data_IF_501171521866
#
_entry.id   IF_501171521866
#
_cell.length_a   1.000
_cell.length_b   1.000
_cell.length_c   1.000
_cell.angle_alpha   90.00
_cell.angle_beta   90.00
_cell.angle_gamma   90.00
#
_symmetry.space_group_name_H-M   'P 1'
#
loop_
_entity.id
_entity.type
_entity.pdbx_description
1 polymer ?
#
# COMPACT_ATOMS: atom_id res chain seq x y z
N UNK A 1 -32.12 -61.03 -8.51
CA UNK A 1 -31.10 -61.03 -9.70
C UNK A 1 -30.44 -59.61 -9.09
N UNK A 2 -30.65 -59.56 -8.00
CA UNK A 2 -29.39 -59.56 -7.00
C UNK A 2 -28.41 -58.83 -7.84
N UNK A 3 -27.44 -57.48 -7.18
CA UNK A 3 -26.10 -57.64 -6.84
C UNK A 3 -25.80 -56.23 -5.96
N UNK A 4 -25.87 -56.39 -4.78
CA UNK A 4 -25.12 -54.58 -4.09
C UNK A 4 -23.66 -54.68 -4.63
N UNK A 5 -23.24 -53.16 -4.09
CA UNK A 5 -22.02 -53.44 -2.99
C UNK A 5 -22.22 -52.43 -2.01
N UNK A 6 -22.25 -52.94 -0.74
CA UNK A 6 -21.57 -51.98 0.74
C UNK A 6 -20.54 -51.18 0.68
N UNK A 7 -20.78 -50.43 1.74
CA UNK A 7 -19.89 -49.86 1.97
C UNK A 7 -19.00 -48.67 2.30
N UNK A 8 -18.73 -47.61 2.89
CA UNK A 8 -18.37 -47.91 4.22
C UNK A 8 -18.94 -46.81 5.45
N UNK A 9 -19.53 -46.96 6.34
CA UNK A 9 -19.67 -45.96 7.32
C UNK A 9 -18.70 -45.38 8.25
N UNK A 10 -18.44 -44.12 8.23
CA UNK A 10 -16.91 -43.22 8.93
C UNK A 10 -17.38 -43.30 10.62
N UNK A 11 -16.59 -43.80 11.31
CA UNK A 11 -16.55 -43.61 12.48
C UNK A 11 -16.59 -42.52 13.49
N UNK A 12 -17.81 -42.46 14.47
CA UNK A 12 -16.85 -41.13 15.57
C UNK A 12 -16.19 -41.61 16.62
N UNK A 13 -15.40 -41.10 16.91
CA UNK A 13 -14.42 -41.09 17.93
C UNK A 13 -13.96 -39.55 18.02
N UNK A 14 -13.87 -39.81 19.61
CA UNK A 14 -13.90 -38.96 20.08
C UNK A 14 -13.11 -37.59 20.53
N UNK A 15 -13.38 -36.61 20.96
CA UNK A 15 -12.92 -35.50 21.79
C UNK A 15 -11.83 -36.27 23.71
N UNK A 16 -10.70 -35.36 23.31
CA UNK A 16 -10.18 -35.63 24.42
C UNK A 16 -9.42 -34.31 24.88
N UNK A 17 -9.85 -33.74 25.91
CA UNK A 17 -9.12 -32.48 26.49
C UNK A 17 -7.74 -33.84 27.02
N UNK A 18 -6.74 -32.91 27.55
CA UNK A 18 -5.88 -32.66 28.52
C UNK A 18 -4.69 -32.62 27.81
N UNK A 19 -3.90 -31.19 28.54
CA UNK A 19 -2.75 -31.02 28.98
C UNK A 19 -1.51 -30.55 27.82
N UNK A 20 -1.26 -29.34 28.47
CA UNK A 20 -0.35 -28.70 29.11
C UNK A 20 1.00 -30.11 28.78
N UNK A 21 2.05 -29.40 28.11
CA UNK A 21 3.38 -30.21 28.25
C UNK A 21 4.55 -28.89 27.82
N UNK A 22 4.98 -28.59 29.44
CA UNK A 22 5.93 -27.59 29.28
C UNK A 22 7.22 -27.96 28.61
N UNK A 23 8.01 -27.22 27.66
CA UNK A 23 9.42 -27.35 27.55
C UNK A 23 10.18 -27.11 28.32
N UNK A 24 11.21 -27.83 27.98
CA UNK A 24 12.18 -27.32 29.10
C UNK A 24 13.07 -26.31 29.18
N UNK A 25 13.03 -25.62 30.43
CA UNK A 25 13.92 -24.46 30.87
C UNK A 25 15.13 -24.50 30.64
N UNK A 26 16.07 -24.79 29.82
CA UNK A 26 17.37 -24.50 30.03
C UNK A 26 17.91 -23.87 31.23
N UNK A 27 17.94 -23.87 32.33
CA UNK A 27 19.16 -23.56 33.33
C UNK A 27 20.06 -22.44 32.58
N UNK A 28 19.98 -21.67 32.75
CA UNK A 28 21.51 -20.64 32.36
C UNK A 28 21.98 -20.25 33.68
N UNK A 29 22.90 -20.96 34.24
CA UNK A 29 23.74 -20.64 35.25
C UNK A 29 23.55 -19.30 35.49
N UNK A 30 23.80 -19.02 36.14
CA UNK A 30 24.23 -17.41 36.99
C UNK A 30 25.59 -17.26 36.35
N UNK A 31 26.73 -16.07 35.70
CA UNK A 31 27.40 -15.39 36.33
C UNK A 31 28.17 -14.40 34.60
N UNK A 32 27.75 -13.39 34.71
CA UNK A 32 28.50 -12.42 34.66
C UNK A 32 27.56 -10.92 33.63
N UNK A 33 27.86 -10.09 34.50
CA UNK A 33 27.29 -8.67 34.22
C UNK A 33 26.43 -8.39 33.16
N UNK A 34 25.21 -7.94 33.64
CA UNK A 34 23.77 -7.41 33.21
C UNK A 34 24.68 -6.23 32.31
N UNK A 35 24.82 -5.93 31.58
CA UNK A 35 24.63 -4.19 30.96
C UNK A 35 23.14 -3.72 31.00
N UNK A 36 23.03 -3.54 32.21
CA UNK A 36 21.81 -2.46 32.42
C UNK A 36 21.56 -1.33 31.10
N UNK A 37 21.27 -1.78 30.36
CA UNK A 37 20.96 -0.73 29.59
C UNK A 37 19.20 -0.36 29.95
N UNK A 38 19.30 0.51 30.66
CA UNK A 38 17.65 1.41 31.26
C UNK A 38 16.34 0.93 30.14
N UNK A 39 15.61 0.06 30.35
CA UNK A 39 14.37 0.16 30.46
C UNK A 39 13.56 1.00 30.08
N UNK A 40 13.84 2.28 30.71
CA UNK A 40 13.52 3.31 30.34
C UNK A 40 14.21 4.01 28.74
N UNK A 41 15.16 3.61 28.62
CA UNK A 41 15.36 3.98 27.08
C UNK A 41 14.98 3.56 26.06
N UNK A 42 14.88 1.79 26.23
CA UNK A 42 13.89 1.19 25.43
C UNK A 42 12.75 1.77 25.18
N UNK A 43 12.20 2.19 26.79
CA UNK A 43 10.10 2.70 26.40
C UNK A 43 10.70 4.08 25.64
N UNK A 44 11.63 4.80 26.38
CA UNK A 44 11.63 6.16 25.39
C UNK A 44 11.50 5.84 23.96
N UNK A 45 12.29 5.73 23.83
CA UNK A 45 12.35 5.07 21.93
C UNK A 45 10.99 4.55 21.46
N UNK A 46 10.72 4.00 21.97
CA UNK A 46 9.42 2.92 21.79
C UNK A 46 8.33 4.43 22.06
N UNK A 47 8.29 4.89 22.58
CA UNK A 47 7.39 6.06 22.84
C UNK A 47 7.11 7.33 21.89
N UNK A 48 8.99 7.28 21.60
CA UNK A 48 8.98 8.60 20.51
C UNK A 48 9.29 8.17 19.15
N UNK A 49 9.52 6.84 18.58
CA UNK A 49 8.56 6.29 17.69
C UNK A 49 7.29 6.62 17.73
N UNK A 50 6.48 5.78 18.17
CA UNK A 50 5.51 6.36 18.52
C UNK A 50 4.76 7.79 18.39
N UNK A 51 5.46 8.27 18.95
CA UNK A 51 4.99 10.45 19.13
C UNK A 51 5.48 10.46 17.66
N UNK A 52 6.20 10.37 17.02
CA UNK A 52 6.72 10.86 15.84
C UNK A 52 5.53 9.98 14.16
N UNK A 53 5.38 8.92 14.19
CA UNK A 53 4.19 8.36 14.09
C UNK A 53 2.55 8.99 14.22
N UNK A 54 2.30 9.36 15.69
CA UNK A 54 0.97 9.78 15.85
C UNK A 54 0.81 11.33 15.58
N UNK A 55 2.24 12.40 15.64
CA UNK A 55 2.01 13.66 15.17
C UNK A 55 2.19 13.87 13.80
N UNK A 56 1.67 12.90 12.86
CA UNK A 56 2.16 13.36 11.29
C UNK A 56 0.57 13.05 10.89
N UNK A 57 -0.69 12.97 11.59
CA UNK A 57 -2.05 12.93 11.54
C UNK A 57 -2.34 14.35 11.30
N UNK A 58 -2.06 15.17 12.25
CA UNK A 58 -2.38 17.03 12.22
C UNK A 58 -1.44 17.90 10.74
N UNK A 59 -1.31 17.09 9.36
CA UNK A 59 -0.43 17.69 8.73
C UNK A 59 -1.91 18.80 8.22
N UNK A 60 -1.54 19.86 8.30
CA UNK A 60 -2.78 21.59 7.40
C UNK A 60 -2.59 20.99 6.53
N UNK A 61 -3.84 21.27 6.10
CA UNK A 61 -3.48 20.91 4.03
C UNK A 61 -2.58 21.99 3.38
N UNK A 62 -1.28 22.20 3.52
CA UNK A 62 -0.33 22.44 2.33
C UNK A 62 -1.36 23.70 1.33
N UNK A 63 -1.01 24.53 2.15
CA UNK A 63 -1.14 26.22 1.42
C UNK A 63 -0.46 25.57 -0.09
N UNK A 64 -1.64 25.47 -0.98
CA UNK A 64 -1.48 25.61 -2.58
C UNK A 64 -0.51 26.59 -2.78
N UNK A 65 0.52 27.25 -2.64
CA UNK A 65 1.11 28.14 -3.65
C UNK A 65 0.50 29.03 -4.69
N UNK A 66 -0.20 30.10 -4.06
CA UNK A 66 -0.77 30.58 -5.54
C UNK A 66 0.21 31.55 -6.02
N UNK A 67 0.30 30.86 -6.99
CA UNK A 67 1.00 32.18 -7.92
C UNK A 67 0.26 32.68 -8.23
N UNK A 68 0.74 34.38 -8.34
CA UNK A 68 -0.32 35.41 -8.54
C UNK A 68 -0.45 34.95 -10.13
N UNK A 69 -1.78 34.72 -10.16
CA UNK A 69 -2.42 34.87 -11.62
C UNK A 69 -2.63 36.33 -11.71
N UNK A 70 -1.45 36.62 -12.70
CA UNK A 70 -1.87 38.25 -13.52
C UNK A 70 -3.40 38.00 -13.87
N UNK A 71 -4.14 39.16 -13.03
CA UNK A 71 -5.40 38.90 -13.54
C UNK A 71 -5.49 39.57 -14.73
N UNK A 72 -5.26 39.01 -15.86
CA UNK A 72 -5.92 39.57 -17.40
C UNK A 72 -6.97 38.79 -16.65
N UNK A 73 -8.14 40.34 -16.44
CA UNK A 73 -9.47 40.47 -16.61
C UNK A 73 -9.67 40.12 -17.97
N UNK A 74 -10.13 38.65 -18.45
CA UNK A 74 -10.23 38.61 -19.54
C UNK A 74 -11.89 38.66 -18.94
N UNK A 75 -12.63 39.59 -19.62
CA UNK A 75 -13.99 39.50 -19.87
C UNK A 75 -14.62 38.51 -20.43
N UNK A 76 -14.68 37.27 -19.64
CA UNK A 76 -15.69 36.42 -20.13
C UNK A 76 -16.83 37.47 -20.09
N UNK A 77 -16.91 37.97 -20.89
CA UNK A 77 -18.80 37.97 -21.78
C UNK A 77 -19.20 37.13 -21.09
N UNK A 78 -21.02 36.90 -20.50
CA UNK A 78 -21.33 35.88 -19.61
C UNK A 78 -21.30 34.73 -21.02
N UNK A 79 -20.61 33.69 -20.99
CA UNK A 79 -21.01 32.39 -22.00
C UNK A 79 -22.60 32.62 -22.14
N UNK A 80 -22.89 32.83 -23.15
CA UNK A 80 -24.50 33.01 -23.73
C UNK A 80 -24.81 31.81 -23.48
N UNK A 81 -25.83 31.38 -22.06
CA UNK A 81 -26.33 30.04 -21.70
C UNK A 81 -27.45 29.98 -22.75
N UNK A 82 -26.64 29.73 -24.32
CA UNK A 82 -27.91 29.42 -25.19
C UNK A 82 -28.19 28.13 -24.75
N UNK A 83 -30.13 28.21 -25.06
CA UNK A 83 -30.89 26.91 -24.42
C UNK A 83 -30.70 25.98 -26.03
N UNK A 84 -28.95 25.89 -26.06
CA UNK A 84 -28.80 24.67 -26.83
C UNK A 84 -29.05 23.48 -26.70
N UNK A 85 -29.85 22.42 -27.33
CA UNK A 85 -29.70 21.62 -27.03
C UNK A 85 -28.16 20.88 -28.43
N UNK A 86 -27.69 20.15 -27.36
CA UNK A 86 -26.14 19.54 -27.91
C UNK A 86 -26.61 18.31 -28.62
N UNK A 87 -27.32 17.75 -28.62
CA UNK A 87 -27.65 16.08 -29.55
C UNK A 87 -29.02 16.15 -29.58
N UNK A 88 -29.77 17.25 -30.50
CA UNK A 88 -31.34 17.43 -30.48
C UNK A 88 -31.76 18.67 -30.85
N UNK A 89 -33.11 18.68 -30.95
CA UNK A 89 -33.68 19.96 -31.06
C UNK A 89 -34.39 20.68 -29.84
N UNK A 90 -34.43 21.77 -30.02
CA UNK A 90 -35.64 22.84 -29.44
C UNK A 90 -37.73 22.71 -29.68
N UNK A 91 -38.06 21.93 -28.90
CA UNK A 91 -39.40 22.13 -29.33
C UNK A 91 -39.84 23.51 -28.55
N UNK A 92 -40.99 24.20 -29.16
CA UNK A 92 -41.92 24.77 -28.88
C UNK A 92 -42.19 26.00 -27.66
N UNK A 93 -42.07 24.74 -26.75
CA UNK A 93 -41.79 24.83 -25.10
C UNK A 93 -40.97 25.56 -24.56
N UNK A 94 -39.30 25.57 -25.38
CA UNK A 94 -37.98 25.52 -24.92
C UNK A 94 -37.46 24.45 -24.13
N UNK A 95 -38.17 23.10 -24.03
CA UNK A 95 -37.40 21.99 -23.99
C UNK A 95 -36.51 21.26 -24.80
N UNK A 96 -35.56 20.61 -24.78
CA UNK A 96 -34.59 20.04 -25.80
C UNK A 96 -35.25 18.48 -25.65
N UNK A 97 -35.83 18.21 -27.00
CA UNK A 97 -36.02 16.47 -27.41
C UNK A 97 -34.83 16.11 -27.70
N UNK A 98 -34.21 14.91 -27.08
CA UNK A 98 -33.03 14.83 -28.17
C UNK A 98 -33.62 13.56 -28.27
N UNK A 99 -32.07 13.60 -29.38
CA UNK A 99 -31.58 12.57 -30.37
C UNK A 99 -31.98 10.55 -29.97
N UNK A 100 -32.71 10.19 -30.17
CA UNK A 100 -32.91 8.48 -29.68
C UNK A 100 -31.49 8.15 -29.00
N UNK A 101 -30.41 8.47 -28.94
CA UNK A 101 -28.87 7.66 -28.57
C UNK A 101 -28.25 9.00 -26.84
N UNK A 102 -29.19 9.92 -27.52
CA UNK A 102 -28.56 10.96 -26.32
C UNK A 102 -29.83 11.22 -24.97
N UNK A 103 -29.85 11.55 -24.37
CA UNK A 103 -30.27 12.28 -22.85
C UNK A 103 -29.77 13.35 -22.11
N UNK A 104 -30.31 13.59 -20.70
CA UNK A 104 -29.64 15.06 -20.30
C UNK A 104 -30.86 16.08 -20.35
N UNK A 105 -30.26 17.21 -19.69
CA UNK A 105 -31.58 18.65 -20.32
C UNK A 105 -31.24 19.19 -21.29
N UNK A 106 -29.87 19.24 -21.60
CA UNK A 106 -29.34 19.28 -22.74
C UNK A 106 -28.86 18.68 -23.99
N UNK A 107 -29.44 17.10 -23.64
CA UNK A 107 -28.82 16.25 -24.29
C UNK A 107 -27.26 15.54 -24.52
N UNK A 108 -26.49 16.76 -23.36
CA UNK A 108 -25.28 16.04 -23.67
C UNK A 108 -24.96 14.76 -22.86
N UNK A 109 -25.83 13.89 -22.69
CA UNK A 109 -25.43 12.23 -22.00
C UNK A 109 -25.57 11.66 -23.46
N UNK A 110 -24.89 10.69 -23.75
CA UNK A 110 -24.70 9.19 -24.82
C UNK A 110 -25.55 8.51 -23.75
N UNK A 111 -26.61 7.85 -24.35
CA UNK A 111 -26.87 5.84 -24.01
C UNK A 111 -26.07 5.14 -24.04
N UNK A 112 -25.49 4.27 -23.12
CA UNK A 112 -24.35 3.38 -23.15
C UNK A 112 -25.06 2.09 -23.24
N UNK A 113 -26.19 1.37 -23.79
CA UNK A 113 -26.49 0.28 -23.65
C UNK A 113 -25.52 -0.86 -24.38
N UNK A 114 -25.91 -1.80 -23.57
CA UNK A 114 -24.52 -2.79 -24.06
C UNK A 114 -24.95 -3.60 -25.36
N UNK A 115 -26.45 -3.72 -25.82
CA UNK A 115 -26.96 -4.05 -26.69
C UNK A 115 -27.86 -2.59 -27.72
N UNK A 116 -28.09 -3.34 -28.94
CA UNK A 116 -29.23 -2.40 -29.56
C UNK A 116 -30.59 -2.30 -29.35
N UNK A 117 -30.53 -3.35 -28.26
CA UNK A 117 -32.36 -3.41 -28.17
C UNK A 117 -32.62 -2.72 -26.73
N UNK A 118 -33.92 -2.06 -26.93
CA UNK A 118 -34.75 -1.24 -26.08
C UNK A 118 -35.88 -0.95 -25.68
N UNK A 119 -36.27 -1.25 -24.61
CA UNK A 119 -37.52 -1.27 -24.01
C UNK A 119 -38.65 0.11 -24.83
N UNK A 120 -40.05 -0.57 -24.73
CA UNK A 120 -41.02 0.79 -25.60
C UNK A 120 -40.90 2.17 -25.01
N UNK A 121 -39.97 2.31 -23.34
CA UNK A 121 -39.79 3.33 -23.33
C UNK A 121 -38.38 3.97 -23.75
N UNK A 122 -37.61 3.37 -23.95
CA UNK A 122 -36.50 3.54 -24.68
C UNK A 122 -34.98 3.80 -23.51
N UNK A 123 -35.57 3.07 -22.82
CA UNK A 123 -34.32 2.41 -21.79
C UNK A 123 -33.79 1.23 -22.25
N UNK A 124 -32.77 1.16 -21.21
CA UNK A 124 -31.63 0.16 -21.58
C UNK A 124 -32.14 -1.19 -21.43
N UNK A 125 -32.01 -2.00 -22.38
CA UNK A 125 -31.91 -3.29 -21.26
C UNK A 125 -30.63 -3.75 -20.21
N UNK A 126 -29.99 -3.66 -20.66
CA UNK A 126 -28.67 -3.79 -19.94
C UNK A 126 -27.91 -3.05 -20.23
N UNK A 127 -26.53 -2.09 -19.45
CA UNK A 127 -25.45 -1.05 -19.80
C UNK A 127 -24.19 -1.98 -20.28
N UNK A 128 -23.46 -1.09 -20.78
CA UNK A 128 -22.34 -1.55 -20.92
C UNK A 128 -21.48 -1.41 -20.04
N UNK A 129 -20.18 -2.38 -19.83
CA UNK A 129 -19.19 -2.42 -18.50
C UNK A 129 -18.88 -0.77 -18.41
N UNK A 130 -19.08 -0.18 -17.37
CA UNK A 130 -18.55 1.09 -16.44
C UNK A 130 -19.75 1.87 -16.84
N UNK A 131 -20.87 1.48 -17.07
CA UNK A 131 -22.15 2.36 -17.22
C UNK A 131 -23.29 2.18 -16.07
N UNK A 132 -24.12 2.81 -15.55
CA UNK A 132 -25.63 2.71 -14.98
C UNK A 132 -26.32 4.01 -15.42
N UNK A 133 -27.67 3.49 -14.87
CA UNK A 133 -28.31 4.37 -14.49
C UNK A 133 -30.17 3.59 -15.57
N UNK A 134 -30.58 4.18 -16.08
CA UNK A 134 -31.99 3.50 -16.80
C UNK A 134 -31.75 3.93 -18.28
N UNK A 135 -31.16 4.56 -18.59
CA UNK A 135 -30.70 4.82 -19.95
C UNK A 135 -29.42 4.30 -20.20
N UNK A 136 -28.42 4.00 -19.42
CA UNK A 136 -26.80 3.45 -19.09
C UNK A 136 -26.17 5.04 -19.10
N UNK A 137 -26.50 6.40 -18.98
CA UNK A 137 -26.32 7.38 -19.11
C UNK A 137 -24.81 7.79 -18.17
N UNK A 138 -25.16 7.65 -17.16
CA UNK A 138 -24.11 7.66 -15.91
C UNK A 138 -22.71 7.18 -15.80
N UNK A 139 -21.64 7.53 -15.83
CA UNK A 139 -20.51 6.93 -15.85
C UNK A 139 -19.96 6.42 -14.42
N UNK A 140 -19.90 4.84 -14.16
CA UNK A 140 -19.38 4.53 -12.82
C UNK A 140 -17.90 4.87 -13.16
N UNK A 141 -16.89 4.86 -11.77
CA UNK A 141 -15.39 4.87 -11.83
C UNK A 141 -15.10 4.23 -10.79
N UNK A 142 -14.12 3.08 -10.82
CA UNK A 142 -13.46 2.24 -9.82
C UNK A 142 -13.36 2.88 -8.47
N UNK A 143 -12.09 3.81 -9.11
CA UNK A 143 -11.24 4.20 -8.20
C UNK A 143 -11.17 5.74 -8.86
N UNK A 144 -12.01 6.65 -7.77
CA UNK A 144 -12.10 8.13 -8.14
C UNK A 144 -13.67 8.50 -7.93
N UNK A 145 -13.78 9.51 -8.51
CA UNK A 145 -14.81 10.14 -8.30
C UNK A 145 -15.59 10.76 -10.03
N UNK A 146 -16.88 10.74 -9.90
CA UNK A 146 -17.18 11.60 -11.48
C UNK A 146 -17.42 12.72 -11.25
N UNK A 147 -16.96 13.18 -12.54
CA UNK A 147 -16.76 15.04 -13.11
C UNK A 147 -17.96 15.47 -12.88
N UNK A 148 -18.28 17.07 -12.19
CA UNK A 148 -19.21 17.43 -12.42
C UNK A 148 -20.22 17.70 -13.34
N UNK A 149 -19.43 17.29 -14.87
CA UNK A 149 -20.33 16.66 -16.03
C UNK A 149 -21.36 15.98 -15.93
N UNK A 150 -20.33 14.54 -15.22
CA UNK A 150 -21.14 13.20 -15.40
C UNK A 150 -20.58 12.20 -16.42
N UNK A 151 -19.25 13.03 -17.42
CA UNK A 151 -19.60 12.29 -18.51
C UNK A 151 -17.88 11.33 -18.77
N UNK A 152 -17.17 12.11 -17.53
CA UNK A 152 -16.02 11.61 -17.45
C UNK A 152 -15.60 10.53 -15.96
N UNK A 153 -14.35 10.22 -15.74
CA UNK A 153 -13.70 10.04 -14.06
C UNK A 153 -12.70 10.85 -13.89
N UNK A 154 -13.10 11.06 -12.55
CA UNK A 154 -11.58 11.90 -12.07
C UNK A 154 -10.97 10.74 -11.11
N UNK A 155 -10.12 10.30 -11.86
CA UNK A 155 -8.90 8.87 -10.92
C UNK A 155 -7.99 9.83 -9.73
N UNK A 156 -8.42 8.82 -8.92
CA UNK A 156 -7.52 8.45 -7.63
C UNK A 156 -5.81 7.96 -7.91
N UNK A 157 -4.77 8.62 -7.74
CA UNK A 157 -3.20 7.99 -8.45
C UNK A 157 -3.32 6.80 -7.59
N UNK A 158 -2.50 6.21 -7.90
CA UNK A 158 -1.91 6.10 -8.87
C UNK A 158 -2.88 4.91 -10.61
N UNK A 159 -4.14 4.88 -10.48
CA UNK A 159 -5.21 4.44 -11.35
C UNK A 159 -5.11 5.28 -12.11
N UNK A 160 -5.63 5.08 -13.62
CA UNK A 160 -5.71 5.55 -14.58
C UNK A 160 -7.09 4.57 -15.35
N UNK A 161 -7.31 5.10 -16.84
CA UNK A 161 -8.18 5.10 -18.04
C UNK A 161 -9.53 5.54 -18.02
N UNK A 162 -10.22 5.25 -18.70
CA UNK A 162 -11.79 6.03 -18.79
C UNK A 162 -12.67 5.74 -17.47
N UNK A 163 -12.72 4.63 -16.52
CA UNK A 163 -13.06 4.02 -15.92
C UNK A 163 -12.39 3.91 -14.30
N UNK A 164 -11.19 4.08 -14.41
CA UNK A 164 -10.07 4.81 -13.07
C UNK A 164 -9.98 2.95 -12.75
N UNK A 165 -10.11 1.88 -13.76
CA UNK A 165 -9.84 0.57 -13.19
C UNK A 165 -8.41 -0.09 -13.75
N UNK A 166 -7.29 1.07 -14.94
CA UNK A 166 -6.09 0.35 -14.67
C UNK A 166 -5.54 0.89 -14.53
N UNK A 167 -4.11 0.17 -13.59
CA UNK A 167 -2.88 0.22 -13.17
C UNK A 167 -2.17 -0.06 -14.60
N UNK A 168 -1.29 1.30 -14.65
CA UNK A 168 0.44 1.41 -15.10
C UNK A 168 1.51 1.08 -14.41
N UNK A 169 2.41 0.06 -14.46
CA UNK A 169 3.36 0.26 -13.72
C UNK A 169 4.51 1.35 -13.73
N UNK A 170 4.53 1.84 -14.94
CA UNK A 170 5.23 3.32 -14.80
C UNK A 170 4.98 3.93 -13.61
N UNK A 171 3.54 4.25 -13.88
CA UNK A 171 2.91 5.54 -12.64
C UNK A 171 2.99 5.00 -11.59
N UNK A 172 2.78 3.70 -11.32
CA UNK A 172 2.44 3.07 -9.84
C UNK A 172 4.18 2.93 -9.43
N UNK A 173 5.22 2.71 -9.94
CA UNK A 173 6.15 3.01 -9.33
C UNK A 173 6.56 4.36 -9.21
N UNK A 174 6.66 4.76 -10.10
CA UNK A 174 6.60 6.42 -9.88
C UNK A 174 6.12 7.41 -8.63
N UNK A 175 5.00 6.84 -8.31
CA UNK A 175 4.03 7.11 -7.69
C UNK A 175 4.69 6.82 -5.93
N UNK A 176 4.56 5.37 -6.01
CA UNK A 176 5.45 5.01 -4.60
C UNK A 176 6.90 5.51 -4.21
N UNK A 177 7.33 5.18 -5.60
CA UNK A 177 9.04 6.16 -5.30
C UNK A 177 9.16 7.95 -4.76
N UNK A 178 8.26 8.53 -5.18
CA UNK A 178 7.67 9.84 -5.24
C UNK A 178 7.63 9.53 -3.78
N UNK A 179 6.66 8.87 -3.80
CA UNK A 179 6.27 8.94 -2.22
C UNK A 179 6.80 8.40 -0.71
N UNK A 180 7.52 7.49 -1.23
CA UNK A 180 8.56 6.96 -0.14
C UNK A 180 10.02 7.94 -0.56
N UNK A 181 10.01 9.51 -0.95
CA UNK A 181 11.42 10.13 -1.03
C UNK A 181 10.63 11.04 0.02
N UNK A 182 8.99 11.06 -0.22
CA UNK A 182 8.29 11.88 0.48
C UNK A 182 8.65 11.60 2.25
N UNK A 183 8.23 9.83 2.47
CA UNK A 183 8.44 9.44 3.63
C UNK A 183 9.53 9.43 4.24
N UNK A 184 10.80 10.08 3.58
CA UNK A 184 12.28 10.56 3.68
C UNK A 184 12.74 9.87 4.42
N UNK A 185 13.72 9.76 5.27
CA UNK A 185 14.50 9.10 6.46
C UNK A 185 14.10 8.03 6.92
N UNK A 186 12.88 8.10 7.21
CA UNK A 186 12.06 7.75 8.58
C UNK A 186 12.73 5.99 8.12
N UNK A 187 12.41 5.58 6.96
CA UNK A 187 12.60 4.55 6.38
C UNK A 187 14.01 3.36 6.94
N UNK A 188 14.74 4.66 6.57
CA UNK A 188 16.31 4.07 7.01
C UNK A 188 16.92 3.88 8.54
N UNK A 189 15.68 5.14 8.93
CA UNK A 189 16.01 5.42 10.61
C UNK A 189 15.43 4.12 11.17
N UNK A 190 14.22 3.35 10.96
CA UNK A 190 14.06 1.83 10.98
C UNK A 190 14.67 0.56 10.93
N UNK A 191 15.83 0.64 9.98
CA UNK A 191 16.35 -0.74 9.61
C UNK A 191 17.51 -0.17 10.07
N UNK A 192 18.50 1.38 10.89
CA UNK A 192 19.61 0.80 11.81
C UNK A 192 19.62 0.68 12.91
N UNK A 193 18.35 0.78 13.60
CA UNK A 193 18.38 -0.35 15.16
C UNK A 193 18.43 -1.94 14.82
N UNK A 194 18.11 -2.54 13.68
CA UNK A 194 18.26 -3.72 13.24
C UNK A 194 19.18 -4.03 12.71
N UNK A 195 19.76 -3.32 12.17
CA UNK A 195 21.68 -3.61 11.65
C UNK A 195 22.56 -3.25 12.95
N UNK A 196 22.43 -2.21 13.78
CA UNK A 196 22.99 -2.28 15.16
C UNK A 196 23.26 -3.38 16.23
N UNK A 197 21.83 -3.93 15.82
CA UNK A 197 21.54 -4.89 17.15
C UNK A 197 22.05 -6.42 16.43
N UNK A 198 22.26 -6.56 14.92
CA UNK A 198 22.82 -8.20 14.29
C UNK A 198 24.49 -7.64 14.44
N UNK A 199 24.97 -6.53 14.31
CA UNK A 199 26.33 -6.02 14.16
C UNK A 199 26.96 -6.17 15.98
N UNK A 200 25.97 -5.61 16.92
CA UNK A 200 26.55 -6.32 17.94
C UNK A 200 26.54 -7.90 19.12
N UNK A 201 25.25 -8.67 18.04
CA UNK A 201 25.25 -10.27 18.21
C UNK A 201 26.36 -10.64 17.66
N UNK A 202 26.56 -10.19 16.36
CA UNK A 202 28.07 -10.64 15.66
C UNK A 202 28.99 -10.24 16.41
N UNK A 203 29.46 -9.10 16.80
CA UNK A 203 30.65 -8.84 18.12
C UNK A 203 30.33 -9.88 19.27
N UNK A 204 29.22 -10.38 19.59
CA UNK A 204 29.69 -10.82 20.98
C UNK A 204 29.66 -12.57 20.70
N UNK A 205 29.18 -12.95 19.34
CA UNK A 205 29.87 -14.17 18.54
C UNK A 205 31.08 -14.11 18.96
N UNK A 206 31.50 -13.36 18.04
CA UNK A 206 33.45 -13.88 17.47
C UNK A 206 34.19 -13.66 18.87
N UNK A 207 33.90 -12.64 19.87
CA UNK A 207 34.24 -12.27 20.96
C UNK A 207 34.28 -13.75 22.09
N UNK A 208 33.21 -14.18 21.89
CA UNK A 208 32.84 -16.16 22.81
C UNK A 208 33.97 -16.79 22.20
N UNK A 209 34.19 -16.66 20.74
CA UNK A 209 35.22 -17.49 19.51
C UNK A 209 36.44 -17.48 20.24
N UNK A 210 36.80 -16.29 20.07
CA UNK A 210 38.40 -16.00 20.78
C UNK A 210 38.50 -16.51 21.91
N UNK A 211 37.78 -16.47 22.68
CA UNK A 211 38.02 -16.60 24.36
C UNK A 211 37.74 -18.16 24.19
N UNK A 212 37.23 -18.82 24.00
CA UNK A 212 37.52 -20.50 23.47
C UNK A 212 38.62 -21.18 22.99
N UNK A 213 38.91 -20.43 21.80
CA UNK A 213 40.36 -20.38 21.16
C UNK A 213 41.86 -20.56 22.13
N UNK A 214 41.23 -19.43 23.06
CA UNK A 214 42.46 -18.57 23.67
C UNK A 214 42.47 -19.48 25.09
N UNK A 215 41.69 -20.00 25.55
CA UNK A 215 41.53 -21.16 26.72
C UNK A 215 42.40 -22.52 26.40
N UNK A 216 42.26 -22.84 24.39
CA UNK A 216 42.56 -24.16 24.30
C UNK A 216 44.39 -23.83 24.40
N UNK A 217 44.98 -22.65 23.92
CA UNK A 217 46.43 -22.45 23.75
C UNK A 217 47.37 -22.37 25.08
N UNK A 218 46.39 -22.01 26.02
CA UNK A 218 47.51 -21.94 27.11
C UNK A 218 48.40 -21.33 27.25
N UNK A 219 48.52 -20.59 28.26
CA UNK A 219 49.45 -19.83 28.98
C UNK A 219 50.99 -19.19 28.50
N UNK A 220 51.07 -19.17 27.10
CA UNK A 220 51.93 -18.14 26.01
C UNK A 220 51.65 -16.62 25.88
N UNK A 221 50.93 -16.33 26.31
CA UNK A 221 49.85 -14.93 26.26
C UNK A 221 50.45 -14.10 25.54
N UNK A 222 52.05 -13.85 25.50
CA UNK A 222 52.29 -12.28 24.82
C UNK A 222 53.00 -12.93 23.02
N UNK A 223 53.61 -13.43 22.67
CA UNK A 223 53.56 -13.98 21.50
C UNK A 223 52.65 -13.83 20.56
N UNK A 224 51.70 -15.15 21.26
CA UNK A 224 50.39 -15.63 20.47
C UNK A 224 49.58 -14.50 20.13
N UNK A 225 49.10 -13.24 20.78
CA UNK A 225 48.56 -12.09 20.37
C UNK A 225 48.14 -12.04 18.97
N UNK A 226 49.57 -11.41 18.54
CA UNK A 226 50.23 -10.86 17.54
C UNK A 226 49.35 -11.38 16.43
N UNK A 227 49.55 -13.16 16.48
CA UNK A 227 49.09 -14.32 15.46
C UNK A 227 48.24 -14.20 15.34
N UNK A 228 47.24 -14.46 16.88
CA UNK A 228 45.73 -14.29 16.75
C UNK A 228 45.60 -13.09 15.48
N UNK A 229 45.40 -12.10 16.40
CA UNK A 229 45.40 -10.47 16.00
C UNK A 229 45.68 -10.47 14.35
N UNK A 230 46.38 -11.44 13.72
CA UNK A 230 46.99 -11.46 12.24
C UNK A 230 46.22 -12.42 11.31
N UNK A 231 45.52 -13.34 11.94
CA UNK A 231 44.85 -14.60 11.24
C UNK A 231 43.24 -13.61 11.65
N UNK A 232 42.74 -13.35 12.68
CA UNK A 232 41.12 -12.99 12.80
C UNK A 232 41.11 -11.54 11.56
N UNK A 233 42.08 -11.01 11.81
CA UNK A 233 42.13 -9.65 10.52
C UNK A 233 42.13 -10.00 9.23
N UNK A 234 42.79 -11.73 8.66
CA UNK A 234 42.83 -11.80 7.31
C UNK A 234 41.53 -13.17 7.04
N UNK A 235 40.24 -13.10 8.27
CA UNK A 235 38.95 -13.51 8.00
C UNK A 235 37.79 -12.20 7.92
N UNK A 236 38.33 -11.23 8.20
CA UNK A 236 37.69 -10.17 8.22
C UNK A 236 37.88 -9.64 6.73
N UNK A 237 38.82 -9.54 6.00
CA UNK A 237 39.33 -9.25 4.93
C UNK A 237 38.89 -9.89 3.82
N UNK A 238 38.62 -11.40 3.59
CA UNK A 238 37.82 -12.74 3.22
C UNK A 238 36.41 -12.27 2.90
N UNK A 239 35.53 -11.05 3.18
CA UNK A 239 34.49 -10.82 3.24
C UNK A 239 34.04 -9.56 2.56
N UNK A 240 35.65 -8.50 2.68
CA UNK A 240 35.24 -7.47 1.15
C UNK A 240 35.72 -7.36 0.21
N UNK A 241 35.32 -8.12 -0.92
CA UNK A 241 35.32 -7.07 -2.27
C UNK A 241 34.03 -8.07 -3.12
N UNK A 242 33.44 -7.36 -3.98
CA UNK A 242 31.96 -8.28 -4.86
C UNK A 242 32.58 -9.03 -5.60
#
# INVERSE_FOLDING_TARGET
MDLTPNRASTPNIPTSTLSSTHYPYVFFSENTHTMQFSTGFTIFLFFFVIKVTAEEDSVPPESVTHHPKRRVVFRTTPSQFINKCVNGELNDSGRCVCDSEFVGKHCEKKKNCATFRRYRNGTCLSCSTGYAGPFCEDIMCEHGEVDPTGLKCICEKPWVGPFCSELQTERVLSYYNNKAYLMGPVGVLSVIPMCLILHICERMAHKRQVKRVQEQLGDDVNADRKVLDSLLKKDDEGILLP
#
